data_IF_119419642470
#
_entry.id   IF_119419642470
#
_cell.length_a   1.000
_cell.length_b   1.000
_cell.length_c   1.000
_cell.angle_alpha   90.00
_cell.angle_beta   90.00
_cell.angle_gamma   90.00
#
_symmetry.space_group_name_H-M   'P 1'
#
loop_
_entity.id
_entity.type
_entity.pdbx_description
1 polymer ?
#
# COMPACT_ATOMS: atom_id res chain seq x y z
N UNK A 1 33.08 26.54 -6.72
CA UNK A 1 32.32 27.40 -7.33
C UNK A 1 31.06 27.27 -7.10
N UNK A 2 30.51 28.93 -6.78
CA UNK A 2 29.18 29.01 -6.97
C UNK A 2 28.21 29.08 -8.52
N UNK A 3 26.92 28.41 -7.89
CA UNK A 3 26.10 28.66 -8.88
C UNK A 3 26.04 29.60 -9.86
N UNK A 4 26.08 30.36 -8.95
CA UNK A 4 25.82 31.70 -10.18
C UNK A 4 27.20 32.03 -11.30
N UNK A 5 28.76 31.18 -11.15
CA UNK A 5 29.55 31.33 -11.94
C UNK A 5 28.96 30.78 -12.97
N UNK A 6 28.69 29.72 -13.04
CA UNK A 6 28.03 28.78 -13.86
C UNK A 6 27.33 29.67 -14.48
N UNK A 7 26.11 29.84 -14.12
CA UNK A 7 24.89 30.65 -14.65
C UNK A 7 25.49 32.19 -15.48
N UNK A 8 26.45 32.83 -14.77
CA UNK A 8 26.94 33.94 -15.68
C UNK A 8 27.73 33.54 -17.04
N UNK A 9 28.48 32.33 -17.00
CA UNK A 9 29.13 31.65 -18.21
C UNK A 9 27.56 31.19 -19.26
N UNK A 10 26.93 30.60 -18.44
CA UNK A 10 25.47 29.98 -19.65
C UNK A 10 25.22 31.05 -20.46
N UNK A 11 24.89 32.35 -19.37
CA UNK A 11 24.26 33.76 -19.85
C UNK A 11 25.37 34.24 -20.82
N UNK A 12 26.77 34.69 -20.97
CA UNK A 12 27.84 35.26 -21.51
C UNK A 12 27.85 34.67 -23.21
N UNK A 13 28.07 32.98 -23.05
CA UNK A 13 28.07 31.92 -24.27
C UNK A 13 26.61 31.57 -24.41
N UNK A 14 25.39 31.91 -24.11
CA UNK A 14 24.04 31.77 -24.49
C UNK A 14 23.66 30.24 -24.91
N UNK A 15 24.31 29.81 -23.86
CA UNK A 15 24.20 27.96 -23.92
C UNK A 15 23.08 27.61 -22.53
N UNK A 16 22.71 26.48 -22.59
CA UNK A 16 22.18 25.54 -21.37
C UNK A 16 23.04 25.39 -20.22
N UNK A 17 22.71 25.96 -19.21
CA UNK A 17 22.96 25.12 -17.70
C UNK A 17 24.53 24.27 -17.56
N UNK A 18 23.89 23.23 -18.09
CA UNK A 18 24.31 22.08 -18.47
C UNK A 18 25.17 21.91 -19.32
N UNK A 19 25.01 22.50 -20.48
CA UNK A 19 26.23 22.80 -21.65
C UNK A 19 27.67 23.73 -21.33
N UNK A 20 27.17 24.67 -20.15
CA UNK A 20 28.06 26.06 -19.11
C UNK A 20 28.62 25.03 -17.99
N UNK A 21 28.34 23.92 -17.77
CA UNK A 21 28.98 22.99 -16.56
C UNK A 21 29.38 22.20 -17.34
N UNK A 22 29.17 21.11 -18.48
CA UNK A 22 30.74 20.39 -19.59
C UNK A 22 31.69 21.54 -20.17
N UNK A 23 31.10 22.46 -20.20
CA UNK A 23 32.47 23.56 -21.10
C UNK A 23 33.18 23.29 -19.62
N UNK A 24 32.81 24.30 -18.29
CA UNK A 24 33.58 24.43 -17.23
C UNK A 24 34.20 22.98 -16.78
N UNK A 25 33.63 22.15 -16.71
CA UNK A 25 34.70 20.78 -16.87
C UNK A 25 35.72 20.21 -17.12
N UNK A 26 35.22 20.79 -19.09
CA UNK A 26 36.56 20.50 -19.75
C UNK A 26 37.81 21.54 -19.75
N UNK A 27 37.45 22.68 -19.49
CA UNK A 27 38.71 23.59 -19.49
C UNK A 27 39.35 23.21 -18.18
N UNK A 28 38.92 22.47 -17.21
CA UNK A 28 39.99 21.80 -15.62
C UNK A 28 39.85 22.79 -14.47
N UNK A 29 39.00 23.84 -15.14
CA UNK A 29 39.05 25.06 -13.89
C UNK A 29 37.63 24.70 -12.92
N UNK A 30 36.63 23.50 -12.79
CA UNK A 30 35.99 23.26 -12.01
C UNK A 30 36.43 22.10 -11.02
N UNK A 31 35.50 22.21 -10.00
CA UNK A 31 35.61 21.59 -8.88
C UNK A 31 35.04 19.63 -9.08
N UNK A 32 35.70 18.83 -8.24
CA UNK A 32 35.54 17.35 -8.64
C UNK A 32 33.93 17.35 -8.91
N UNK A 33 33.07 18.23 -7.37
CA UNK A 33 31.63 18.08 -7.60
C UNK A 33 31.01 18.18 -8.59
N UNK A 34 31.41 19.16 -9.82
CA UNK A 34 30.79 18.95 -11.14
C UNK A 34 31.08 17.82 -11.51
N UNK A 35 32.36 17.54 -11.65
CA UNK A 35 32.59 16.92 -12.54
C UNK A 35 31.65 14.89 -12.19
N UNK A 36 31.50 15.25 -11.31
CA UNK A 36 30.28 13.75 -10.55
C UNK A 36 29.02 14.05 -10.92
N UNK A 37 28.57 15.27 -10.76
CA UNK A 37 26.83 15.68 -11.09
C UNK A 37 27.13 15.38 -12.82
N UNK A 38 28.10 15.91 -13.70
CA UNK A 38 28.02 15.78 -15.15
C UNK A 38 28.03 14.13 -15.51
N UNK A 39 28.87 13.05 -14.66
CA UNK A 39 28.96 12.24 -14.74
C UNK A 39 27.43 11.16 -14.05
N UNK A 40 26.63 11.93 -13.58
CA UNK A 40 25.71 11.20 -12.79
C UNK A 40 25.01 11.27 -13.85
N UNK A 41 24.60 13.01 -14.82
CA UNK A 41 23.46 13.22 -15.35
C UNK A 41 23.58 12.02 -17.25
N UNK A 42 25.07 11.97 -17.02
CA UNK A 42 25.61 11.27 -18.17
C UNK A 42 24.85 9.78 -18.03
N UNK A 43 24.87 9.10 -16.96
CA UNK A 43 24.95 8.09 -16.57
C UNK A 43 23.52 7.63 -16.55
N UNK A 44 22.38 8.99 -16.26
CA UNK A 44 20.76 8.87 -16.17
C UNK A 44 20.33 8.74 -17.19
N UNK A 45 21.14 9.56 -18.50
CA UNK A 45 20.79 9.51 -20.04
C UNK A 45 21.32 8.17 -20.77
N UNK A 46 22.03 7.46 -20.32
CA UNK A 46 22.35 5.97 -20.65
C UNK A 46 21.46 5.05 -20.15
N UNK A 47 20.97 5.17 -18.80
CA UNK A 47 19.72 4.21 -18.53
C UNK A 47 18.71 4.43 -18.86
N UNK A 48 18.41 5.86 -19.49
CA UNK A 48 17.10 6.33 -20.03
C UNK A 48 16.94 5.57 -21.65
N UNK A 49 17.99 5.45 -22.22
CA UNK A 49 18.47 4.40 -23.57
C UNK A 49 17.72 3.08 -23.52
N UNK A 50 18.37 2.59 -21.98
CA UNK A 50 18.24 0.82 -21.70
C UNK A 50 17.86 0.32 -20.52
N UNK A 51 16.68 0.87 -20.01
CA UNK A 51 16.39 0.42 -19.35
C UNK A 51 14.82 0.77 -19.44
N UNK A 52 13.45 0.00 -18.95
CA UNK A 52 11.94 0.20 -18.78
C UNK A 52 12.02 1.69 -17.60
N UNK A 53 10.84 2.00 -17.81
CA UNK A 53 10.63 3.38 -16.86
C UNK A 53 10.78 3.00 -15.72
N UNK A 54 10.12 2.08 -15.01
CA UNK A 54 10.42 1.50 -13.31
C UNK A 54 11.66 1.63 -13.13
N UNK A 55 12.63 1.13 -14.08
CA UNK A 55 13.88 0.87 -13.57
C UNK A 55 14.78 1.65 -13.79
N UNK A 56 14.27 3.18 -14.19
CA UNK A 56 15.05 3.94 -14.88
C UNK A 56 14.38 5.24 -13.71
N UNK A 57 13.25 4.87 -12.58
CA UNK A 57 12.90 5.52 -11.79
C UNK A 57 13.86 5.17 -10.67
N UNK A 58 13.76 4.20 -10.39
CA UNK A 58 14.37 3.34 -9.62
C UNK A 58 16.26 3.49 -9.25
N UNK A 59 16.26 3.78 -10.36
CA UNK A 59 18.37 4.57 -10.81
C UNK A 59 18.48 6.05 -10.91
N UNK A 60 17.67 6.55 -10.74
CA UNK A 60 17.42 7.82 -10.79
C UNK A 60 17.16 8.15 -8.94
N UNK A 61 16.51 7.71 -8.56
CA UNK A 61 16.25 7.73 -7.16
C UNK A 61 18.07 7.46 -6.19
N UNK A 62 17.87 5.92 -6.57
CA UNK A 62 19.22 5.42 -6.28
C UNK A 62 20.63 6.03 -6.39
N UNK A 63 20.52 6.75 -7.91
CA UNK A 63 21.94 7.15 -8.22
C UNK A 63 22.50 8.85 -8.09
N UNK A 64 21.12 9.54 -7.84
CA UNK A 64 21.10 11.08 -7.00
C UNK A 64 21.44 10.88 -5.93
N UNK A 65 21.40 9.57 -4.87
CA UNK A 65 21.47 9.53 -3.76
C UNK A 65 20.29 10.67 -2.42
N UNK A 66 19.06 10.32 -3.49
CA UNK A 66 18.05 11.11 -2.10
C UNK A 66 17.41 9.92 -1.26
N UNK A 67 17.61 8.56 -1.74
CA UNK A 67 17.20 7.36 -1.08
C UNK A 67 18.02 7.13 0.09
N UNK A 68 19.93 7.64 -0.25
CA UNK A 68 20.34 7.67 0.65
C UNK A 68 20.50 9.36 2.28
N UNK A 69 19.64 10.22 1.53
CA UNK A 69 19.34 11.27 2.16
C UNK A 69 18.32 11.10 3.54
N UNK A 70 17.18 10.37 2.85
CA UNK A 70 16.10 10.29 3.26
C UNK A 70 16.30 9.25 4.74
N UNK A 71 16.81 8.04 4.00
CA UNK A 71 16.94 7.15 5.11
C UNK A 71 17.73 7.82 6.12
N UNK A 72 18.70 8.52 6.37
CA UNK A 72 19.16 9.08 7.54
C UNK A 72 18.41 10.69 7.89
N UNK A 73 17.39 10.75 7.60
CA UNK A 73 16.72 11.96 8.36
C UNK A 73 15.32 11.32 8.70
N UNK A 74 15.67 12.04 9.99
CA UNK A 74 14.24 11.77 11.29
C UNK A 74 12.81 11.20 10.75
N UNK A 75 12.28 12.36 9.84
CA UNK A 75 11.14 12.46 9.12
C UNK A 75 10.79 11.77 7.72
N UNK A 76 12.41 11.31 7.49
CA UNK A 76 12.47 10.79 5.97
C UNK A 76 11.92 9.29 5.26
N UNK A 77 11.22 8.62 6.20
CA UNK A 77 10.36 7.96 6.05
C UNK A 77 8.98 7.89 5.27
N UNK A 78 7.96 9.28 5.59
CA UNK A 78 7.31 9.31 4.51
C UNK A 78 7.65 9.61 3.27
N UNK A 79 8.68 10.38 3.21
CA UNK A 79 9.52 11.23 1.98
C UNK A 79 9.89 9.60 0.89
N UNK A 80 10.26 8.50 1.92
CA UNK A 80 10.98 7.45 0.99
C UNK A 80 9.50 6.59 0.74
N UNK A 81 8.62 6.34 1.55
CA UNK A 81 7.59 5.99 0.95
C UNK A 81 6.62 6.75 -0.41
N UNK A 82 6.85 8.15 -0.51
CA UNK A 82 6.40 8.59 -1.60
C UNK A 82 7.47 8.34 -2.50
N UNK A 83 8.69 8.13 -2.57
CA UNK A 83 9.38 7.74 -3.62
C UNK A 83 9.02 6.26 -4.16
N UNK A 84 8.88 4.94 -3.83
CA UNK A 84 8.14 3.98 -3.66
C UNK A 84 6.84 4.64 -4.34
N UNK A 85 5.94 5.05 -4.11
CA UNK A 85 4.71 5.36 -4.68
C UNK A 85 5.05 6.00 -5.87
N UNK A 86 6.12 6.62 -6.55
CA UNK A 86 6.44 7.19 -7.67
C UNK A 86 6.60 5.79 -8.64
N UNK A 87 7.63 4.99 -8.10
CA UNK A 87 7.76 3.66 -8.75
C UNK A 87 6.72 2.88 -8.98
N UNK A 88 5.91 2.71 -8.27
CA UNK A 88 4.47 2.02 -8.11
C UNK A 88 3.30 3.03 -9.43
N UNK A 89 3.36 4.01 -9.92
CA UNK A 89 2.90 4.58 -9.95
C UNK A 89 3.56 4.99 -11.64
N UNK A 90 4.64 4.49 -12.23
CA UNK A 90 5.21 4.38 -13.32
C UNK A 90 5.05 3.08 -13.78
N UNK A 91 5.11 1.95 -13.02
CA UNK A 91 4.72 0.37 -13.11
C UNK A 91 3.31 0.43 -13.61
N UNK A 92 2.18 0.89 -12.54
CA UNK A 92 0.56 1.30 -13.39
C UNK A 92 0.41 1.63 -14.62
N UNK A 93 1.14 3.30 -15.01
CA UNK A 93 1.35 3.79 -16.13
C UNK A 93 1.99 3.02 -17.39
N UNK A 94 2.80 2.21 -17.46
CA UNK A 94 3.32 0.85 -18.07
C UNK A 94 2.09 0.13 -18.20
N UNK A 95 1.45 -0.40 -17.53
CA UNK A 95 0.67 -1.31 -17.53
C UNK A 95 -0.70 -1.25 -18.46
N UNK A 96 -1.14 0.45 -18.15
CA UNK A 96 -2.86 0.82 -18.40
C UNK A 96 -2.30 1.36 -19.68
N UNK A 97 -0.69 1.49 -20.06
CA UNK A 97 -0.84 2.74 -21.04
C UNK A 97 0.36 1.41 -22.37
N UNK A 98 0.20 1.52 -24.01
CA UNK A 98 1.00 1.47 -24.93
C UNK A 98 2.05 1.85 -25.01
N UNK A 99 2.35 3.40 -24.34
CA UNK A 99 3.50 3.88 -24.72
C UNK A 99 4.63 3.49 -23.15
N UNK A 100 5.77 3.24 -23.63
CA UNK A 100 6.94 2.73 -21.98
C UNK A 100 7.74 4.24 -21.85
N UNK A 101 6.99 5.26 -23.15
CA UNK A 101 8.74 6.08 -22.96
C UNK A 101 8.56 7.42 -21.99
N UNK A 102 9.83 8.01 -21.02
CA UNK A 102 9.99 8.67 -20.22
C UNK A 102 8.88 9.86 -20.49
N UNK A 103 8.71 10.65 -21.64
CA UNK A 103 8.34 11.59 -21.79
C UNK A 103 6.72 11.70 -21.80
N UNK A 104 5.77 10.80 -21.96
CA UNK A 104 4.75 10.37 -22.17
C UNK A 104 4.00 10.20 -20.56
N UNK A 105 4.83 9.47 -19.76
CA UNK A 105 4.83 9.31 -18.16
C UNK A 105 4.74 10.95 -17.51
N UNK A 106 5.27 11.72 -18.29
CA UNK A 106 5.70 12.83 -17.59
C UNK A 106 4.66 14.01 -17.79
N UNK A 107 4.72 13.66 -19.47
CA UNK A 107 3.13 14.73 -19.91
C UNK A 107 1.92 14.24 -18.95
N UNK A 108 1.95 12.61 -18.47
CA UNK A 108 0.25 11.98 -18.03
C UNK A 108 0.59 12.85 -16.42
N UNK A 109 1.41 12.78 -15.95
CA UNK A 109 1.85 13.23 -14.46
C UNK A 109 1.56 15.03 -14.41
N UNK A 110 1.92 15.95 -15.78
CA UNK A 110 1.48 16.66 -15.63
C UNK A 110 0.34 17.38 -15.26
N UNK A 111 -0.72 16.09 -16.42
CA UNK A 111 -2.25 16.46 -16.59
C UNK A 111 -3.03 16.37 -14.91
N UNK A 112 -1.98 15.14 -14.57
CA UNK A 112 -2.87 14.67 -13.20
C UNK A 112 -2.13 15.69 -11.96
N UNK A 113 -1.26 15.98 -12.05
CA UNK A 113 -1.19 17.45 -11.16
C UNK A 113 -1.37 18.80 -10.91
N UNK A 114 -2.04 18.92 -12.42
CA UNK A 114 -2.87 20.04 -12.29
C UNK A 114 -3.81 20.82 -11.61
N UNK A 115 -4.39 19.75 -10.90
CA UNK A 115 -5.91 19.88 -9.86
C UNK A 115 -4.90 21.12 -9.20
N UNK A 116 -5.68 21.89 -9.21
CA UNK A 116 -5.26 23.16 -7.92
C UNK A 116 -6.14 22.74 -6.70
N UNK A 117 -5.19 22.49 -5.86
CA UNK A 117 -5.56 22.63 -4.57
C UNK A 117 -6.88 23.44 -3.82
N UNK A 118 -7.80 23.52 -4.25
CA UNK A 118 -9.17 23.51 -4.59
C UNK A 118 -9.11 23.68 -2.82
N UNK A 119 -9.66 25.24 -2.53
CA UNK A 119 -10.07 25.58 -1.27
C UNK A 119 -11.00 24.76 -0.37
N UNK A 120 -10.88 24.42 1.30
CA UNK A 120 -12.02 24.47 1.48
C UNK A 120 -12.85 24.87 1.76
N UNK A 121 -14.02 24.35 0.81
CA UNK A 121 -15.55 24.81 0.74
C UNK A 121 -15.81 25.45 -0.38
N UNK A 122 -14.86 25.20 -1.20
CA UNK A 122 -15.37 24.86 -3.14
C UNK A 122 -16.16 23.96 -3.46
N UNK A 123 -16.94 24.08 -4.50
CA UNK A 123 -18.22 23.02 -4.78
C UNK A 123 -16.47 21.74 -5.22
N UNK A 124 -16.24 20.70 -4.57
CA UNK A 124 -15.11 19.90 -4.92
C UNK A 124 -15.35 18.49 -3.93
N UNK A 125 -15.15 17.76 -4.58
CA UNK A 125 -14.92 16.39 -3.27
C UNK A 125 -13.43 16.80 -2.55
N UNK A 126 -13.73 16.77 -0.94
CA UNK A 126 -12.20 17.19 -0.21
C UNK A 126 -12.00 15.60 -0.15
N UNK A 127 -10.80 15.70 -0.49
CA UNK A 127 -9.53 14.98 0.18
C UNK A 127 -8.78 15.21 0.81
N UNK A 128 -8.46 14.20 2.08
CA UNK A 128 -7.69 14.93 2.99
C UNK A 128 -7.43 13.42 3.83
N UNK A 129 -6.01 13.92 5.02
CA UNK A 129 -5.99 12.89 6.10
C UNK A 129 -6.44 13.05 7.14
N UNK A 130 -7.09 11.90 8.44
CA UNK A 130 -8.15 12.49 9.30
C UNK A 130 -7.47 13.69 10.17
N UNK A 131 -5.90 13.87 10.25
CA UNK A 131 -5.31 14.64 10.82
C UNK A 131 -5.83 16.10 10.66
N UNK A 132 -5.89 16.11 9.41
CA UNK A 132 -6.34 17.68 8.33
C UNK A 132 -7.66 18.07 8.66
N UNK A 133 -8.58 16.62 8.88
CA UNK A 133 -10.09 16.81 9.00
C UNK A 133 -10.16 17.74 10.78
N UNK A 134 -9.60 17.66 11.51
CA UNK A 134 -9.68 18.12 13.19
C UNK A 134 -10.27 19.79 12.74
N UNK A 135 -11.38 20.18 13.23
CA UNK A 135 -12.27 21.43 13.10
C UNK A 135 -13.24 21.34 12.29
N UNK A 136 -13.06 20.76 11.38
CA UNK A 136 -13.81 20.71 9.75
C UNK A 136 -15.18 19.71 10.54
N UNK A 137 -16.32 19.92 9.95
CA UNK A 137 -17.47 19.18 9.54
C UNK A 137 -18.00 19.16 8.29
N UNK A 138 -18.38 17.68 7.91
CA UNK A 138 -19.52 17.53 6.87
C UNK A 138 -20.50 16.77 6.37
N UNK A 139 -21.46 17.02 5.68
CA UNK A 139 -22.40 16.55 5.93
C UNK A 139 -22.58 14.87 5.62
N UNK A 140 -21.50 14.47 4.64
CA UNK A 140 -21.13 13.41 3.75
C UNK A 140 -20.08 12.94 4.71
N UNK A 141 -19.48 12.11 4.88
CA UNK A 141 -17.55 11.43 5.43
C UNK A 141 -17.64 9.80 4.77
N UNK A 142 -16.82 9.80 4.15
CA UNK A 142 -16.02 8.71 3.87
C UNK A 142 -15.02 8.14 4.57
N UNK A 143 -14.66 7.29 5.57
CA UNK A 143 -13.43 6.61 6.21
C UNK A 143 -13.16 5.55 4.95
N UNK A 144 -11.88 5.92 4.92
CA UNK A 144 -11.39 5.04 3.61
C UNK A 144 -10.10 4.05 4.05
N UNK A 145 -10.04 3.07 4.04
CA UNK A 145 -8.71 2.23 4.06
C UNK A 145 -9.10 1.45 5.70
N UNK A 146 -10.27 1.22 6.40
CA UNK A 146 -10.09 0.77 7.69
C UNK A 146 -9.72 -0.68 7.84
N UNK A 147 -8.33 -0.65 7.24
CA UNK A 147 -7.48 -2.00 7.85
C UNK A 147 -6.61 -1.77 8.91
N UNK A 148 -6.80 -3.07 9.49
CA UNK A 148 -5.30 -3.25 10.37
C UNK A 148 -3.99 -3.28 9.89
N UNK A 149 -3.20 -2.12 10.50
CA UNK A 149 -1.81 -1.79 9.88
C UNK A 149 -1.94 -0.63 8.91
N UNK A 150 -2.91 -0.31 8.87
CA UNK A 150 -3.18 0.95 7.59
C UNK A 150 -3.91 2.06 8.85
N UNK A 151 -5.33 1.61 9.53
CA UNK A 151 -5.69 2.21 10.21
C UNK A 151 -6.52 1.55 11.14
N UNK A 152 -5.67 1.42 12.31
CA UNK A 152 -4.76 1.75 12.96
C UNK A 152 -3.12 1.49 12.40
N UNK A 153 -2.54 2.17 11.97
CA UNK A 153 -1.37 2.37 11.53
C UNK A 153 -0.27 1.11 12.45
N UNK A 154 0.45 0.47 11.48
CA UNK A 154 1.28 -0.54 12.04
C UNK A 154 2.40 -0.10 12.92
N UNK A 155 3.07 1.51 13.19
CA UNK A 155 3.82 1.74 13.69
C UNK A 155 3.31 2.19 15.20
N UNK A 156 1.98 2.72 15.32
CA UNK A 156 0.89 2.65 16.71
C UNK A 156 0.89 1.83 17.28
N UNK A 157 0.89 0.45 16.67
CA UNK A 157 0.75 -0.77 17.28
C UNK A 157 2.31 -1.00 18.27
N UNK A 158 3.30 -0.57 17.71
CA UNK A 158 4.48 -0.69 18.41
C UNK A 158 4.63 0.07 19.54
N UNK A 159 4.01 0.92 19.70
CA UNK A 159 4.13 1.86 20.86
C UNK A 159 3.30 2.21 21.84
N UNK A 160 3.85 1.98 23.15
CA UNK A 160 2.66 1.75 24.26
C UNK A 160 1.65 2.63 24.17
N UNK A 161 1.76 3.69 23.86
CA UNK A 161 0.17 4.32 23.45
C UNK A 161 0.00 4.59 22.36
N UNK A 162 0.43 4.07 21.32
CA UNK A 162 0.35 4.72 19.66
C UNK A 162 -1.62 3.94 19.46
N UNK A 163 -1.58 3.12 19.93
CA UNK A 163 -3.10 2.12 19.25
C UNK A 163 -4.45 3.32 20.23
N UNK A 164 -4.31 3.91 21.38
CA UNK A 164 -4.88 4.98 22.13
C UNK A 164 -4.71 5.83 21.17
N UNK A 165 -4.07 7.00 20.95
CA UNK A 165 -4.10 8.37 20.07
C UNK A 165 -4.34 7.74 18.40
N UNK A 166 -4.51 6.43 17.56
CA UNK A 166 -5.10 6.11 16.71
C UNK A 166 -6.86 5.81 16.67
N UNK A 167 -7.06 5.70 17.95
CA UNK A 167 -8.06 5.19 18.26
C UNK A 167 -8.78 6.93 18.70
N UNK A 168 -8.19 8.05 18.87
CA UNK A 168 -8.44 9.21 19.38
C UNK A 168 -8.59 10.12 17.84
N UNK A 169 -7.80 9.41 16.98
CA UNK A 169 -8.09 9.51 15.50
C UNK A 169 -9.04 9.16 14.59
N UNK A 170 -9.24 8.21 14.76
CA UNK A 170 -10.62 7.31 14.16
C UNK A 170 -11.85 7.83 14.78
N UNK A 171 -11.75 8.37 16.35
CA UNK A 171 -13.08 9.23 16.69
C UNK A 171 -13.20 10.14 16.30
N UNK A 172 -11.90 11.14 16.22
CA UNK A 172 -11.88 12.58 15.02
C UNK A 172 -12.79 12.65 13.57
N UNK A 173 -12.32 11.49 12.68
CA UNK A 173 -13.04 10.83 11.82
C UNK A 173 -14.65 10.89 11.75
N UNK A 174 -14.63 9.76 12.56
CA UNK A 174 -15.95 9.19 12.93
C UNK A 174 -17.18 10.36 13.07
N UNK A 175 -16.27 11.66 14.51
CA UNK A 175 -17.19 13.27 14.17
C UNK A 175 -17.46 13.90 13.33
N UNK A 176 -16.21 13.78 12.55
CA UNK A 176 -16.58 14.96 11.19
C UNK A 176 -17.93 14.98 10.83
N UNK A 177 -18.55 13.76 10.69
CA UNK A 177 -19.80 13.08 9.83
C UNK A 177 -21.04 13.87 10.44
N UNK A 178 -21.60 14.82 10.08
CA UNK A 178 -23.12 15.25 10.45
C UNK A 178 -24.44 14.22 10.15
N UNK A 179 -24.39 13.85 8.69
CA UNK A 179 -25.64 13.36 8.49
C UNK A 179 -24.92 11.88 8.06
N UNK A 180 -24.38 11.41 7.26
CA UNK A 180 -23.74 10.07 6.96
C UNK A 180 -22.28 10.09 7.16
N UNK A 181 -22.19 8.89 7.47
CA UNK A 181 -20.71 8.02 7.59
C UNK A 181 -20.58 6.83 7.19
N UNK A 182 -19.90 6.76 6.25
CA UNK A 182 -19.26 5.39 5.49
C UNK A 182 -18.09 4.90 5.63
N UNK A 183 -17.81 3.57 6.41
CA UNK A 183 -16.59 3.36 5.99
C UNK A 183 -16.22 1.98 4.74
N UNK A 184 -15.09 2.43 4.44
CA UNK A 184 -14.59 1.57 3.65
C UNK A 184 -13.24 0.01 3.75
N UNK A 185 -13.13 -0.72 2.82
CA UNK A 185 -11.68 -1.75 3.50
C UNK A 185 -11.55 -2.28 2.09
N UNK A 186 -10.13 -2.69 1.77
CA UNK A 186 -10.28 -3.69 0.82
C UNK A 186 -9.79 -4.59 1.41
N UNK A 187 -10.14 -6.16 0.59
CA UNK A 187 -9.72 -7.20 0.65
C UNK A 187 -8.29 -7.38 0.35
N UNK A 188 -7.92 -6.88 -0.70
CA UNK A 188 -6.22 -6.71 -0.80
C UNK A 188 -5.78 -5.14 -1.76
N UNK A 189 -4.81 -5.01 -1.21
CA UNK A 189 -4.26 -3.46 -1.99
C UNK A 189 -2.77 -3.83 -2.07
N UNK A 190 -2.33 -3.26 -3.27
CA UNK A 190 -0.87 -2.73 -3.36
C UNK A 190 -0.65 -1.45 -2.26
N UNK A 191 0.24 -1.68 -1.67
CA UNK A 191 0.91 -0.59 -0.96
C UNK A 191 2.52 -1.04 -0.96
N UNK A 192 3.19 0.27 -1.29
CA UNK A 192 5.01 0.22 -1.57
C UNK A 192 5.30 -0.90 -2.12
N UNK A 193 4.93 -0.94 -3.32
CA UNK A 193 4.86 -2.30 -4.48
C UNK A 193 4.59 -3.66 -3.91
N UNK A 194 4.81 -3.77 -2.52
CA UNK A 194 3.36 -4.62 -2.05
C UNK A 194 2.19 -5.35 -2.15
N UNK A 195 1.82 -6.20 -2.63
CA UNK A 195 0.66 -6.58 -2.60
C UNK A 195 0.37 -6.94 -0.64
N UNK A 196 -0.80 -6.48 -0.30
CA UNK A 196 -1.22 -6.68 0.91
C UNK A 196 -2.81 -7.32 1.21
N UNK A 197 -3.18 -8.07 2.02
CA UNK A 197 -4.26 -8.53 2.01
C UNK A 197 -4.65 -8.06 3.52
N UNK A 198 -5.60 -7.15 3.21
CA UNK A 198 -6.54 -6.00 3.94
C UNK A 198 -6.79 -6.99 4.90
N UNK A 199 -6.38 -6.61 6.38
CA UNK A 199 -7.38 -7.08 7.65
C UNK A 199 -8.13 -5.86 7.76
N UNK A 200 -10.14 -6.88 8.54
CA UNK A 200 -10.60 -5.61 9.15
C UNK A 200 -9.84 -4.87 10.24
N UNK A 201 -10.38 -3.51 10.01
CA UNK A 201 -9.79 -2.73 11.48
C UNK A 201 -10.45 -2.86 12.40
N UNK A 202 -9.84 -3.44 13.90
CA UNK A 202 -10.47 -3.47 15.44
C UNK A 202 -11.25 -2.23 15.35
N UNK A 203 -10.92 -1.28 15.41
CA UNK A 203 -12.10 0.06 15.55
C UNK A 203 -12.97 -0.39 14.70
N UNK A 204 -13.57 -1.00 13.95
CA UNK A 204 -15.16 -1.40 13.28
C UNK A 204 -15.64 -2.95 14.39
N UNK A 205 -14.56 -3.20 15.11
CA UNK A 205 -15.60 -3.87 15.95
C UNK A 205 -15.56 -3.75 17.54
N UNK A 206 -15.12 -2.12 17.63
CA UNK A 206 -15.54 -1.37 18.83
C UNK A 206 -16.98 -0.83 18.93
N UNK A 207 -17.12 -0.61 17.62
CA UNK A 207 -18.61 0.10 17.33
C UNK A 207 -19.84 -1.05 17.08
N UNK A 208 -20.62 -0.89 18.18
CA UNK A 208 -21.49 -1.58 17.81
C UNK A 208 -22.11 -2.26 16.55
N UNK A 209 -22.23 -3.50 16.48
CA UNK A 209 -22.81 -4.26 14.74
C UNK A 209 -23.94 -3.78 14.74
N UNK A 210 -25.40 -3.03 15.42
CA UNK A 210 -26.40 -2.98 15.34
C UNK A 210 -26.50 -1.55 14.65
N UNK A 211 -25.53 -0.72 14.91
CA UNK A 211 -25.45 0.28 13.91
C UNK A 211 -24.81 0.65 13.12
N UNK A 212 -24.47 -0.55 11.89
CA UNK A 212 -23.93 -0.30 10.73
C UNK A 212 -25.01 -0.98 9.94
N UNK A 213 -25.32 -0.56 8.98
CA UNK A 213 -25.84 -1.39 7.80
C UNK A 213 -24.79 -1.57 6.82
N UNK A 214 -24.45 -2.91 5.96
CA UNK A 214 -23.53 -3.34 5.49
C UNK A 214 -23.98 -3.38 4.13
N UNK A 215 -23.43 -2.71 3.38
CA UNK A 215 -23.91 -2.38 1.85
C UNK A 215 -23.65 -3.39 0.81
N UNK A 216 -22.36 -4.11 1.11
CA UNK A 216 -21.46 -4.71 0.45
C UNK A 216 -22.51 -6.32 0.21
N UNK A 217 -23.52 -6.74 -0.42
CA UNK A 217 -24.30 -8.00 -0.93
C UNK A 217 -23.45 -8.79 -1.29
N UNK A 218 -22.09 -9.18 -1.32
CA UNK A 218 -20.99 -10.48 -1.31
C UNK A 218 -20.36 -11.12 -0.57
N UNK A 219 -20.42 -11.90 0.74
CA UNK A 219 -19.81 -12.44 1.14
C UNK A 219 -19.57 -12.61 2.59
N UNK A 220 -20.31 -11.64 3.44
CA UNK A 220 -20.39 -12.28 4.93
C UNK A 220 -21.39 -13.06 5.30
N UNK A 221 -20.37 -14.21 4.94
CA UNK A 221 -20.97 -15.66 5.66
C UNK A 221 -21.42 -15.51 7.26
N UNK A 222 -22.96 -15.82 7.32
CA UNK A 222 -23.14 -15.51 8.33
C UNK A 222 -22.53 -16.66 9.38
N UNK A 223 -21.88 -16.76 10.04
CA UNK A 223 -21.15 -17.64 11.18
C UNK A 223 -22.79 -18.51 11.30
N UNK A 224 -22.45 -19.90 10.86
CA UNK A 224 -23.99 -20.78 11.21
C UNK A 224 -24.32 -21.34 13.15
N UNK A 225 -25.18 -20.24 13.51
CA UNK A 225 -25.41 -20.42 14.79
C UNK A 225 -26.07 -22.16 14.81
N UNK A 226 -25.33 -22.74 15.41
CA UNK A 226 -25.57 -24.49 15.42
C UNK A 226 -26.00 -24.60 16.98
N UNK A 227 -27.63 -24.49 16.75
CA UNK A 227 -28.14 -25.25 17.95
C UNK A 227 -29.60 -25.98 17.67
N UNK A 228 -29.99 -27.29 17.42
CA UNK A 228 -31.18 -27.74 17.78
C UNK A 228 -31.20 -29.19 16.70
N UNK A 229 -31.09 -30.17 17.15
CA UNK A 229 -31.68 -31.46 16.41
C UNK A 229 -32.45 -31.40 15.87
N UNK A 230 -32.48 -32.55 14.64
CA UNK A 230 -34.04 -32.99 14.19
C UNK A 230 -33.15 -34.40 13.47
N UNK A 231 -33.55 -35.48 13.69
CA UNK A 231 -33.17 -36.79 13.03
C UNK A 231 -34.04 -37.07 11.95
N UNK A 232 -34.41 -37.83 10.67
CA UNK A 232 -34.48 -38.33 10.26
C UNK A 232 -33.73 -39.31 9.05
N UNK A 233 -33.35 -40.51 9.29
CA UNK A 233 -33.76 -41.82 7.98
C UNK A 233 -33.55 -40.81 6.46
N UNK A 234 -32.59 -41.72 5.81
CA UNK A 234 -32.66 -42.74 4.45
C UNK A 234 -32.94 -42.76 3.22
N UNK A 235 -32.09 -41.74 2.51
CA UNK A 235 -31.63 -42.72 1.21
C UNK A 235 -33.40 -43.41 -0.36
N UNK A 236 -32.73 -43.66 -1.33
CA UNK A 236 -31.18 -43.37 -2.17
C UNK A 236 -31.68 -43.01 -3.56
N UNK A 237 -30.51 -42.70 -4.48
CA UNK A 237 -30.48 -42.88 -5.39
C UNK A 237 -31.26 -42.30 -6.87
N UNK A 238 -30.95 -41.95 -8.21
CA UNK A 238 -29.28 -42.03 -9.37
C UNK A 238 -29.88 -40.35 -10.58
N UNK A 239 -29.29 -40.34 -10.76
CA UNK A 239 -28.89 -40.62 -11.99
C UNK A 239 -27.44 -39.00 -12.38
N UNK A 240 -26.54 -39.44 -13.33
CA UNK A 240 -25.20 -38.94 -13.36
C UNK A 240 -25.21 -37.92 -14.12
N UNK A 241 -23.94 -36.80 -13.69
CA UNK A 241 -23.62 -35.89 -14.20
C UNK A 241 -21.76 -36.11 -14.75
N UNK A 242 -21.70 -36.24 -15.52
CA UNK A 242 -20.07 -36.09 -15.98
C UNK A 242 -19.14 -35.19 -15.48
N UNK A 243 -18.29 -35.18 -14.87
CA UNK A 243 -17.28 -35.07 -14.89
C UNK A 243 -16.83 -33.51 -15.02
N UNK A 244 -16.39 -32.34 -14.41
CA UNK A 244 -15.40 -31.31 -14.45
C UNK A 244 -15.18 -31.03 -12.84
N UNK A 245 -14.93 -32.40 -11.86
CA UNK A 245 -14.06 -32.20 -10.94
C UNK A 245 -12.83 -32.16 -10.51
N UNK A 246 -12.23 -31.88 -10.59
CA UNK A 246 -10.45 -31.93 -9.99
C UNK A 246 -10.25 -30.39 -9.63
N UNK A 247 -10.00 -30.26 -7.95
CA UNK A 247 -9.27 -29.51 -7.17
C UNK A 247 -10.02 -28.35 -6.77
N UNK A 248 -10.86 -28.66 -5.87
CA UNK A 248 -11.61 -28.68 -4.42
C UNK A 248 -11.37 -29.65 -3.42
N UNK A 249 -11.21 -29.31 -2.48
CA UNK A 249 -10.51 -30.27 -1.27
C UNK A 249 -8.92 -31.26 -0.90
N UNK A 250 -8.24 -30.84 -0.86
CA UNK A 250 -7.16 -31.60 0.02
C UNK A 250 -6.60 -30.80 1.07
N UNK A 251 -6.96 -29.35 1.66
CA UNK A 251 -6.33 -28.34 2.70
C UNK A 251 -7.78 -28.04 3.57
N UNK A 252 -7.91 -28.40 5.03
CA UNK A 252 -8.55 -28.58 5.94
C UNK A 252 -8.91 -26.88 5.97
N UNK A 253 -7.92 -25.99 5.34
CA UNK A 253 -8.14 -24.51 6.18
C UNK A 253 -7.94 -23.72 4.70
N UNK A 254 -8.19 -22.61 4.52
CA UNK A 254 -8.48 -21.51 3.43
C UNK A 254 -7.29 -20.45 3.80
N UNK A 255 -7.27 -20.01 2.27
CA UNK A 255 -6.05 -18.67 2.82
C UNK A 255 -6.93 -17.36 3.09
N UNK A 256 -6.72 -16.35 4.19
CA UNK A 256 -7.76 -16.01 4.58
C UNK A 256 -8.50 -16.34 5.89
N UNK A 257 -8.20 -17.27 6.00
CA UNK A 257 -9.38 -17.95 6.93
C UNK A 257 -8.73 -17.80 8.69
N UNK A 258 -9.78 -17.14 9.10
CA UNK A 258 -8.90 -17.19 11.00
C UNK A 258 -8.86 -18.52 11.52
N UNK A 259 -7.84 -18.55 12.07
CA UNK A 259 -8.07 -19.88 13.12
C UNK A 259 -7.29 -19.47 14.51
N UNK A 260 -7.29 -20.55 15.35
CA UNK A 260 -6.77 -20.09 16.58
C UNK A 260 -6.01 -21.34 17.03
N UNK A 261 -4.61 -21.16 17.68
CA UNK A 261 -3.69 -21.35 18.35
C UNK A 261 -3.55 -21.41 19.59
N UNK A 262 -3.73 -22.83 20.52
CA UNK A 262 -3.26 -23.00 21.60
C UNK A 262 -2.67 -22.18 22.56
N UNK A 263 -1.25 -21.81 21.85
CA UNK A 263 0.10 -21.22 22.40
C UNK A 263 0.66 -20.04 21.74
N UNK A 264 0.05 -19.69 20.48
CA UNK A 264 -0.02 -18.04 20.28
C UNK A 264 -1.25 -17.10 19.55
N UNK A 265 -2.45 -17.92 20.01
CA UNK A 265 -3.65 -17.48 20.20
C UNK A 265 -4.33 -17.42 18.60
N UNK A 266 -5.53 -16.18 18.42
CA UNK A 266 -5.68 -16.16 17.08
C UNK A 266 -4.85 -15.67 16.01
N UNK A 267 -4.77 -15.98 14.83
CA UNK A 267 -4.14 -15.43 13.47
C UNK A 267 -5.07 -15.50 11.94
N UNK A 268 -4.18 -14.98 11.08
CA UNK A 268 -5.19 -15.51 10.32
C UNK A 268 -3.99 -16.50 9.08
N UNK A 269 -4.45 -16.91 8.41
CA UNK A 269 -3.95 -18.10 7.30
C UNK A 269 -3.42 -17.36 5.96
N UNK A 270 -2.15 -17.08 6.05
CA UNK A 270 -1.49 -16.12 4.81
C UNK A 270 -1.45 -17.22 3.83
N UNK A 271 -0.81 -18.42 4.05
CA UNK A 271 0.27 -19.32 2.89
C UNK A 271 -0.07 -20.83 3.60
N UNK A 272 -0.70 -21.67 2.50
CA UNK A 272 -0.77 -22.91 2.88
C UNK A 272 0.32 -23.74 1.50
N UNK A 273 1.56 -24.44 2.17
CA UNK A 273 2.33 -24.87 1.47
C UNK A 273 2.32 -26.81 1.54
N UNK A 274 2.30 -27.68 0.26
CA UNK A 274 2.07 -29.07 0.51
C UNK A 274 1.09 -29.41 1.27
N UNK A 275 0.69 -30.95 0.41
CA UNK A 275 -0.65 -31.51 0.85
C UNK A 275 -0.49 -32.79 2.05
N UNK A 276 -1.81 -32.86 2.62
CA UNK A 276 -1.71 -33.82 3.55
C UNK A 276 -1.09 -33.72 4.93
N UNK A 277 -0.67 -34.61 5.67
CA UNK A 277 0.01 -34.82 7.25
C UNK A 277 1.29 -33.81 7.28
N UNK A 278 2.29 -33.40 5.89
CA UNK A 278 3.60 -32.59 6.17
C UNK A 278 3.07 -31.34 5.36
N UNK A 279 1.51 -31.13 5.08
CA UNK A 279 1.35 -29.56 4.54
C UNK A 279 1.82 -28.82 5.92
N UNK A 280 2.24 -27.45 5.40
CA UNK A 280 2.68 -26.53 6.41
C UNK A 280 1.61 -25.36 5.93
N UNK A 281 1.44 -24.59 7.06
CA UNK A 281 0.18 -23.57 6.98
C UNK A 281 1.43 -21.72 7.47
N UNK A 282 1.23 -20.86 6.93
CA UNK A 282 1.57 -19.98 7.14
C UNK A 282 0.40 -19.00 8.00
N UNK A 283 0.70 -19.11 9.24
CA UNK A 283 -0.23 -17.71 10.40
C UNK A 283 0.17 -16.92 10.73
N UNK A 284 -0.08 -15.81 10.42
CA UNK A 284 0.09 -14.44 11.39
C UNK A 284 -0.61 -14.44 12.59
N UNK A 285 0.03 -14.48 13.65
CA UNK A 285 -0.82 -14.28 14.79
C UNK A 285 -0.74 -12.77 15.84
N UNK A 286 -2.26 -12.31 16.19
CA UNK A 286 -2.23 -11.14 16.63
C UNK A 286 -1.00 -10.66 17.65
N UNK A 287 -0.64 -11.58 17.95
CA UNK A 287 0.25 -10.98 19.29
C UNK A 287 2.13 -11.61 19.06
N UNK A 288 1.55 -12.53 18.33
CA UNK A 288 3.24 -13.34 17.95
C UNK A 288 3.84 -13.57 16.15
N UNK A 289 3.18 -12.79 15.93
CA UNK A 289 3.26 -12.69 14.24
C UNK A 289 3.65 -13.60 13.24
N UNK A 290 4.27 -13.65 12.42
CA UNK A 290 4.20 -14.71 11.74
C UNK A 290 4.66 -16.11 11.79
N UNK A 291 4.11 -16.87 11.62
CA UNK A 291 4.56 -18.67 11.98
C UNK A 291 4.48 -19.47 11.14
N UNK A 292 5.30 -20.52 10.66
CA UNK A 292 4.92 -21.10 9.88
C UNK A 292 5.02 -22.80 11.14
N UNK A 293 3.53 -23.65 10.72
CA UNK A 293 2.95 -24.41 11.10
C UNK A 293 3.07 -25.80 10.70
N UNK A 294 3.26 -26.81 11.03
CA UNK A 294 2.83 -28.30 9.99
C UNK A 294 1.91 -28.31 10.86
N UNK A 295 0.39 -28.54 9.74
CA UNK A 295 -0.79 -28.91 9.77
C UNK A 295 -1.13 -30.38 11.17
N UNK A 296 -0.67 -31.10 10.35
CA UNK A 296 -0.16 -31.95 11.85
C UNK A 296 0.25 -31.70 13.32
N UNK A 297 0.85 -30.82 13.28
CA UNK A 297 0.96 -30.38 14.44
C UNK A 297 0.63 -29.30 15.29
N UNK A 298 0.31 -28.11 14.46
CA UNK A 298 -0.40 -26.82 14.54
C UNK A 298 -1.46 -26.78 15.69
N UNK A 299 -2.19 -28.12 15.88
CA UNK A 299 -3.94 -28.29 16.84
C UNK A 299 -4.51 -26.54 16.32
N UNK A 300 -4.86 -26.26 15.40
CA UNK A 300 -5.72 -24.89 14.52
C UNK A 300 -7.21 -25.33 14.83
N UNK A 301 -8.07 -24.72 15.33
CA UNK A 301 -9.24 -24.53 15.28
C UNK A 301 -9.90 -23.26 14.72
N UNK A 302 -10.78 -23.68 14.08
CA UNK A 302 -11.65 -22.34 13.56
C UNK A 302 -12.56 -21.39 14.51
#
# INVERSE_FOLDING_TARGET
RSIEQIQNQAQIHGVSLMQATRLAVQEQKSSGVLVQFVHLIDQLRLCSEQQTLTDLIKSCVELSGLLSHYQKEREGADRLENLIELENAASQFTDENESHELTDFLAHACLESGGQETLVGSDALQLMTVHSAKGLEFSVVFVCGMEDGLFPHENAMSEAKGLEEERRLAYVAITRARERLYFTRADQRMLHGQTRYGIRSRFLDEIPDQLFLWLSTRGFSRQPKMGGNTSSTDKPSSFPKNTTESRRDQHAFRLGQTVHHPRFGSGIVLDLEGTGQDGRVQVKFFDHGIKWLVLSLAKLTT
#
